data_IF_228879116398
#
_entry.id   IF_228879116398
#
_cell.length_a   1.000
_cell.length_b   1.000
_cell.length_c   1.000
_cell.angle_alpha   90.00
_cell.angle_beta   90.00
_cell.angle_gamma   90.00
#
_symmetry.space_group_name_H-M   'P 1'
#
loop_
_entity.id
_entity.type
_entity.pdbx_description
1 polymer ?
#
# COMPACT_ATOMS: atom_id res chain seq x y z
N UNK A 1 -12.54 -20.11 -30.63
CA UNK A 1 -12.38 -19.64 -29.43
C UNK A 1 -12.64 -18.39 -28.62
N UNK A 2 -13.08 -18.17 -27.58
CA UNK A 2 -13.54 -17.33 -26.60
C UNK A 2 -12.46 -17.28 -25.85
N UNK A 3 -11.46 -16.43 -25.14
CA UNK A 3 -10.63 -16.77 -24.34
C UNK A 3 -11.19 -16.58 -22.51
N UNK A 4 -10.80 -17.42 -22.00
CA UNK A 4 -11.67 -17.68 -20.36
C UNK A 4 -11.27 -16.36 -19.90
N UNK A 5 -12.21 -16.16 -19.74
CA UNK A 5 -11.67 -14.55 -18.48
C UNK A 5 -11.15 -15.07 -17.38
N UNK A 6 -9.73 -14.56 -16.80
CA UNK A 6 -8.69 -14.37 -15.93
C UNK A 6 -9.12 -14.97 -14.53
N UNK A 7 -9.48 -16.14 -14.37
CA UNK A 7 -10.61 -16.38 -12.97
C UNK A 7 -10.73 -15.24 -11.68
N UNK A 8 -11.96 -15.24 -11.00
CA UNK A 8 -12.03 -14.29 -10.05
C UNK A 8 -10.51 -14.73 -9.15
N UNK A 9 -9.75 -13.56 -9.11
CA UNK A 9 -8.44 -13.63 -8.25
C UNK A 9 -9.98 -13.59 -6.60
N UNK A 10 -9.61 -14.56 -6.11
CA UNK A 10 -10.45 -14.19 -4.64
C UNK A 10 -9.85 -12.84 -4.05
N UNK A 11 -10.51 -12.02 -4.27
CA UNK A 11 -9.98 -10.73 -3.50
C UNK A 11 -10.66 -10.71 -1.96
N UNK A 12 -9.60 -10.96 -0.66
CA UNK A 12 -9.92 -11.43 0.35
C UNK A 12 -11.14 -9.75 0.57
N UNK A 13 -11.60 -9.89 1.45
CA UNK A 13 -12.43 -8.88 1.82
C UNK A 13 -11.66 -8.04 2.47
N UNK A 14 -12.07 -6.71 1.79
CA UNK A 14 -11.40 -5.40 2.41
C UNK A 14 -11.59 -5.26 2.98
N UNK A 15 -9.94 -4.65 4.38
CA UNK A 15 -10.21 -4.48 5.41
C UNK A 15 -9.91 -2.79 5.26
N UNK A 16 -11.14 -1.85 5.75
CA UNK A 16 -11.56 -0.71 5.07
C UNK A 16 -10.31 0.31 5.84
N UNK A 17 -10.40 -0.09 7.07
CA UNK A 17 -9.26 0.31 8.17
C UNK A 17 -7.36 0.37 7.89
N UNK A 18 -7.06 -0.86 7.74
CA UNK A 18 -6.23 -1.00 6.63
C UNK A 18 -5.63 -0.29 5.23
N UNK A 19 -6.65 -0.54 4.59
CA UNK A 19 -6.85 0.57 2.95
C UNK A 19 -6.24 1.96 3.50
N UNK A 20 -7.09 2.77 4.91
CA UNK A 20 -6.76 4.28 5.64
C UNK A 20 -5.81 4.27 6.18
N UNK A 21 -5.11 3.06 6.56
CA UNK A 21 -4.09 3.58 7.45
C UNK A 21 -2.56 2.89 5.78
N UNK A 22 -2.87 2.75 5.03
CA UNK A 22 -1.99 2.33 3.93
C UNK A 22 -1.82 3.93 2.81
N UNK A 23 -3.35 4.55 2.74
CA UNK A 23 -3.22 5.48 2.31
C UNK A 23 -2.86 7.15 3.22
N UNK A 24 -2.92 6.65 4.36
CA UNK A 24 -1.87 7.81 5.15
C UNK A 24 -0.57 7.56 4.78
N UNK A 25 0.14 5.76 4.73
CA UNK A 25 1.16 5.80 4.35
C UNK A 25 1.59 6.29 2.96
N UNK A 26 0.99 6.10 1.98
CA UNK A 26 1.05 6.67 0.60
C UNK A 26 1.44 8.29 1.03
N UNK A 27 0.35 9.01 1.15
CA UNK A 27 0.35 10.15 1.57
C UNK A 27 2.12 10.61 2.34
N UNK A 28 2.21 9.98 3.44
CA UNK A 28 3.81 10.40 4.02
C UNK A 28 5.09 10.19 2.97
N UNK A 29 4.46 9.15 2.40
CA UNK A 29 5.81 9.09 0.97
C UNK A 29 5.92 9.57 -0.15
N UNK A 30 4.65 10.11 -0.02
CA UNK A 30 4.38 11.10 -1.28
C UNK A 30 5.16 12.43 -1.04
N UNK A 31 5.14 12.59 0.16
CA UNK A 31 5.88 14.07 0.45
C UNK A 31 6.59 13.76 0.90
N UNK A 32 7.54 13.03 1.34
CA UNK A 32 9.27 12.38 1.73
C UNK A 32 9.75 12.70 0.26
N UNK A 33 9.66 12.12 -0.79
CA UNK A 33 10.18 11.66 -2.05
C UNK A 33 9.71 13.04 -3.22
N UNK A 34 8.56 14.03 -2.53
CA UNK A 34 8.30 15.11 -3.61
C UNK A 34 8.15 14.49 -4.87
N UNK A 35 7.07 13.38 -4.50
CA UNK A 35 6.10 12.89 -6.01
C UNK A 35 4.55 13.20 -5.57
N UNK A 36 3.98 12.88 -6.93
CA UNK A 36 2.48 12.51 -6.90
C UNK A 36 1.72 11.45 -6.03
N UNK A 37 1.42 11.18 -5.65
CA UNK A 37 0.87 9.88 -4.86
C UNK A 37 0.34 9.10 -5.99
N UNK A 38 -0.31 9.08 -6.96
CA UNK A 38 -0.87 8.52 -8.26
C UNK A 38 0.46 7.65 -9.08
N UNK A 39 1.82 8.65 -8.74
CA UNK A 39 3.00 7.70 -9.59
C UNK A 39 3.29 6.58 -8.82
N UNK A 40 3.29 6.81 -7.46
CA UNK A 40 3.53 5.55 -6.09
C UNK A 40 2.33 4.27 -6.17
N UNK A 41 1.20 4.67 -6.27
CA UNK A 41 -0.02 3.80 -6.29
C UNK A 41 -1.27 4.79 -6.47
N UNK A 42 -2.02 3.69 -6.85
CA UNK A 42 -3.93 4.08 -7.54
C UNK A 42 -4.71 3.90 -5.77
N UNK A 43 -5.99 4.51 -5.92
CA UNK A 43 -6.75 4.05 -4.85
C UNK A 43 -6.96 2.30 -4.57
N UNK A 44 -7.36 1.81 -6.17
CA UNK A 44 -7.61 0.45 -6.50
C UNK A 44 -6.11 -0.49 -5.99
N UNK A 45 -4.93 -0.35 -6.02
CA UNK A 45 -4.04 -0.96 -5.45
C UNK A 45 -4.18 -1.03 -4.21
N UNK A 46 -3.99 0.29 -3.36
CA UNK A 46 -4.46 0.21 -1.85
C UNK A 46 -5.31 -0.86 -1.13
N UNK A 47 -6.43 -0.98 -2.07
CA UNK A 47 -7.99 -1.93 -1.91
C UNK A 47 -7.02 -3.04 -2.07
N UNK A 48 -6.56 -3.20 -2.95
CA UNK A 48 -6.19 -4.94 -3.22
C UNK A 48 -5.65 -5.30 -2.50
N UNK A 49 -3.94 -4.83 -1.82
CA UNK A 49 -3.26 -4.66 -0.93
C UNK A 49 -3.63 -4.47 0.33
N UNK A 50 -5.19 -4.29 0.67
CA UNK A 50 -5.60 -4.50 1.87
C UNK A 50 -6.79 -5.70 2.39
N UNK A 51 -7.30 -6.35 0.98
CA UNK A 51 -7.70 -7.45 1.07
C UNK A 51 -7.05 -8.69 0.74
N UNK A 52 -4.98 -8.35 0.74
CA UNK A 52 -3.92 -9.09 0.87
C UNK A 52 -3.94 -10.06 -0.81
N UNK A 53 -4.08 -8.93 -1.76
CA UNK A 53 -3.45 -8.87 -3.50
C UNK A 53 -1.84 -8.04 -3.18
N UNK A 54 -0.89 -8.84 -3.31
CA UNK A 54 0.35 -8.20 -3.38
C UNK A 54 0.93 -8.11 -4.74
N UNK A 55 0.25 -8.64 -5.72
CA UNK A 55 0.43 -8.59 -6.88
C UNK A 55 0.60 -7.43 -7.90
N UNK A 56 0.40 -6.46 -7.36
CA UNK A 56 0.66 -4.78 -7.86
C UNK A 56 1.42 -4.76 -8.40
N UNK A 57 1.69 -3.24 -9.14
CA UNK A 57 2.89 -2.54 -9.62
C UNK A 57 3.28 -2.00 -8.88
N UNK A 58 2.91 -1.58 -7.51
CA UNK A 58 3.65 -1.22 -6.15
C UNK A 58 4.72 -1.88 -6.28
N UNK A 59 5.11 -3.12 -5.71
CA UNK A 59 5.95 -4.13 -5.71
C UNK A 59 6.97 -4.15 -6.39
N UNK A 60 7.01 -3.23 -7.27
CA UNK A 60 8.09 -3.47 -8.67
C UNK A 60 8.78 -2.08 -8.70
N UNK A 61 10.23 -1.99 -8.84
CA UNK A 61 11.22 -1.46 -9.47
C UNK A 61 11.10 -0.36 -8.18
N UNK A 62 11.35 0.79 -8.18
CA UNK A 62 11.72 2.45 -7.64
C UNK A 62 9.71 2.57 -6.80
N UNK A 63 9.04 2.04 -6.87
CA UNK A 63 7.57 2.12 -6.36
C UNK A 63 7.88 1.31 -5.58
N UNK A 64 8.47 -0.33 -5.41
CA UNK A 64 8.56 -0.73 -4.32
C UNK A 64 9.48 -0.86 -3.09
N UNK A 65 10.80 0.32 -3.52
CA UNK A 65 11.75 0.72 -2.82
C UNK A 65 11.05 2.52 -1.76
N UNK A 66 10.53 3.19 -2.60
CA UNK A 66 9.70 4.12 -2.02
C UNK A 66 8.25 4.14 -0.87
N UNK A 67 7.27 3.04 -1.27
CA UNK A 67 6.29 2.79 -0.74
C UNK A 67 6.16 0.97 -0.40
N UNK A 68 6.05 0.07 -1.49
CA UNK A 68 5.90 -1.19 -1.88
C UNK A 68 6.15 -2.03 -0.70
N UNK A 69 7.48 -1.90 -0.34
CA UNK A 69 8.10 -2.31 0.84
C UNK A 69 7.40 -2.27 2.30
N UNK A 70 7.48 -0.91 2.94
CA UNK A 70 6.66 -0.45 3.98
C UNK A 70 5.41 -0.84 4.24
N UNK A 71 4.71 -0.91 2.41
CA UNK A 71 3.23 -1.41 2.86
C UNK A 71 2.93 -2.69 3.39
N UNK A 72 3.66 -3.50 2.81
CA UNK A 72 3.99 -5.09 2.96
C UNK A 72 4.12 -5.01 4.41
N UNK A 73 4.70 -4.40 5.22
CA UNK A 73 5.60 -4.38 6.33
C UNK A 73 4.53 -3.98 7.48
N UNK A 74 3.60 -3.18 6.81
CA UNK A 74 2.63 -2.27 7.67
C UNK A 74 1.48 -3.14 7.24
N UNK A 75 1.07 -3.92 6.79
CA UNK A 75 -0.03 -5.13 6.37
C UNK A 75 0.75 -6.56 7.54
N UNK A 76 1.88 -6.53 7.76
CA UNK A 76 2.30 -8.07 8.41
C UNK A 76 2.05 -7.52 10.04
N UNK A 77 1.93 -6.14 10.06
CA UNK A 77 2.08 -5.35 11.83
C UNK A 77 3.76 -5.51 12.36
N UNK A 78 4.71 -4.96 10.79
CA UNK A 78 5.94 -5.15 11.74
C UNK A 78 6.49 -3.50 11.73
N UNK A 79 5.49 -2.78 11.38
CA UNK A 79 5.48 -1.31 11.45
C UNK A 79 4.24 -0.99 11.64
N UNK A 80 4.01 0.76 12.48
CA UNK A 80 3.12 1.31 13.08
C UNK A 80 3.57 2.76 12.26
N UNK A 81 2.04 3.67 12.21
CA UNK A 81 2.23 5.04 11.88
C UNK A 81 1.77 5.59 13.25
N UNK A 82 3.00 6.82 13.23
CA UNK A 82 2.75 7.92 14.06
C UNK A 82 2.78 9.04 14.13
N UNK A 83 2.03 9.54 14.21
CA UNK A 83 1.85 11.33 14.11
C UNK A 83 2.67 12.12 15.36
N UNK A 84 3.41 12.37 14.29
CA UNK A 84 4.41 14.07 15.26
C UNK A 84 4.36 15.17 14.39
N UNK A 85 3.97 15.87 15.23
CA UNK A 85 2.78 17.53 14.67
C UNK A 85 2.11 17.09 14.15
N UNK A 86 2.23 17.39 12.61
CA UNK A 86 1.73 17.94 11.50
C UNK A 86 2.08 16.51 10.33
N UNK A 87 3.19 15.78 10.64
CA UNK A 87 4.04 14.72 9.88
C UNK A 87 3.74 13.55 10.50
N UNK A 88 3.60 12.19 9.79
CA UNK A 88 3.52 11.15 10.08
C UNK A 88 4.88 10.59 9.60
N UNK A 89 5.34 9.80 10.49
CA UNK A 89 6.74 8.85 11.17
C UNK A 89 6.04 7.51 10.80
N UNK A 90 7.36 7.01 10.71
CA UNK A 90 7.08 5.49 10.70
C UNK A 90 7.62 4.79 12.13
N UNK A 91 7.16 3.76 12.60
CA UNK A 91 7.60 3.16 14.31
C UNK A 91 7.83 1.86 13.66
N UNK A 92 9.14 1.10 14.46
CA UNK A 92 9.29 -0.40 13.99
C UNK A 92 8.63 -1.07 15.39
N UNK A 93 8.23 -2.22 14.65
CA UNK A 93 7.12 -2.64 15.81
C UNK A 93 8.20 -4.33 15.80
N UNK A 94 8.37 -4.29 17.02
CA UNK A 94 9.69 -5.37 17.34
C UNK A 94 8.31 -6.76 17.97
#
# INVERSE_FOLDING_TARGET
DCPRPAGDRQRGEVNPGQADLLRVLLKAKADQYDVAQKLIATASELDDIAAGDMSGHVFHGWRNEVFGRDARRLCQGEIALASDGKRVRIVELG
#
